data_IF_540963768256
#
_entry.id   IF_540963768256
#
_cell.length_a   1.000
_cell.length_b   1.000
_cell.length_c   1.000
_cell.angle_alpha   90.00
_cell.angle_beta   90.00
_cell.angle_gamma   90.00
#
_symmetry.space_group_name_H-M   'P 1'
#
loop_
_entity.id
_entity.type
_entity.pdbx_description
1 polymer ?
#
# COMPACT_ATOMS: atom_id res chain seq x y z
N UNK A 1 -11.05 15.37 -0.75
CA UNK A 1 -10.46 14.68 -1.94
C UNK A 1 -9.58 13.33 -1.25
N UNK A 2 -9.30 12.46 -2.22
CA UNK A 2 -8.20 11.36 -1.36
C UNK A 2 -7.44 11.19 -2.92
N UNK A 3 -6.13 10.71 -2.12
CA UNK A 3 -5.11 10.18 -3.44
C UNK A 3 -5.36 9.24 -3.88
N UNK A 4 -5.65 8.83 -5.30
CA UNK A 4 -5.33 7.47 -5.92
C UNK A 4 -4.96 6.41 -5.69
N UNK A 5 -5.43 5.51 -5.45
CA UNK A 5 -4.66 4.18 -4.80
C UNK A 5 -5.30 3.07 -6.08
N UNK A 6 -4.17 2.50 -6.46
CA UNK A 6 -3.89 0.96 -7.23
C UNK A 6 -3.77 -0.14 -6.38
N UNK A 7 -4.44 -1.12 -6.63
CA UNK A 7 -3.72 -2.04 -5.53
C UNK A 7 -3.27 -3.38 -6.73
N UNK A 8 -2.06 -3.68 -6.25
CA UNK A 8 -1.46 -4.92 -6.67
C UNK A 8 -1.22 -5.99 -6.30
N UNK A 9 -1.59 -7.33 -6.94
CA UNK A 9 -1.76 -8.53 -6.02
C UNK A 9 -0.31 -8.58 -5.23
N UNK A 10 -0.47 -9.72 -4.22
CA UNK A 10 0.80 -9.94 -3.55
C UNK A 10 1.82 -10.64 -4.22
N UNK A 11 3.18 -9.97 -4.37
CA UNK A 11 4.05 -10.79 -4.91
C UNK A 11 4.50 -10.18 -6.83
N UNK A 12 3.67 -9.21 -7.04
CA UNK A 12 3.73 -8.76 -7.91
C UNK A 12 4.97 -8.19 -8.14
N UNK A 13 5.33 -7.90 -9.38
CA UNK A 13 6.58 -7.15 -9.18
C UNK A 13 6.55 -5.52 -9.41
N UNK A 14 7.58 -4.71 -9.27
CA UNK A 14 7.97 -3.15 -9.29
C UNK A 14 6.97 -2.83 -10.10
N UNK A 15 5.80 -1.82 -10.00
CA UNK A 15 5.10 -1.16 -11.11
C UNK A 15 6.67 0.23 -12.08
N UNK A 16 6.19 0.04 -13.31
CA UNK A 16 6.97 1.46 -13.59
C UNK A 16 6.28 2.66 -13.24
N UNK A 17 6.85 3.70 -12.95
CA UNK A 17 6.15 5.13 -12.26
C UNK A 17 6.53 6.14 -12.96
N UNK A 18 5.07 6.99 -12.64
CA UNK A 18 5.34 8.42 -13.56
C UNK A 18 5.75 9.28 -12.28
N UNK A 19 5.78 10.36 -12.47
CA UNK A 19 6.39 11.86 -11.94
C UNK A 19 5.20 11.37 -10.74
N UNK A 20 5.34 11.67 -9.67
CA UNK A 20 4.80 11.90 -8.58
C UNK A 20 4.41 10.84 -8.18
N UNK A 21 3.96 9.79 -8.85
CA UNK A 21 3.28 8.38 -8.00
C UNK A 21 4.45 7.94 -7.10
N UNK A 22 3.93 6.91 -6.61
CA UNK A 22 4.53 6.14 -5.05
C UNK A 22 4.31 4.53 -5.65
N UNK A 23 5.19 3.88 -5.33
CA UNK A 23 5.34 2.30 -4.89
C UNK A 23 5.17 2.09 -3.38
N UNK A 24 4.31 1.46 -2.79
CA UNK A 24 3.90 0.81 -1.60
C UNK A 24 3.95 -1.02 -1.48
N UNK A 25 5.16 -1.53 -1.55
CA UNK A 25 5.25 -3.00 -1.43
C UNK A 25 4.98 -3.28 0.17
N UNK A 26 4.60 -4.70 0.42
CA UNK A 26 4.27 -5.21 1.09
C UNK A 26 5.08 -5.15 2.32
N UNK A 27 6.61 -5.99 2.08
CA UNK A 27 7.73 -6.20 2.94
C UNK A 27 8.62 -4.80 1.84
N UNK A 28 9.86 -4.26 3.29
CA UNK A 28 10.79 -3.53 2.66
C UNK A 28 11.77 -3.75 1.46
N UNK A 29 11.60 -3.26 1.07
CA UNK A 29 12.08 -2.98 -1.01
C UNK A 29 13.40 -2.40 -1.07
N UNK A 30 14.69 -2.40 -1.25
CA UNK A 30 15.44 -1.27 -1.88
C UNK A 30 15.22 -0.15 -2.90
N UNK A 31 13.80 -0.38 -3.51
CA UNK A 31 13.83 0.58 -4.76
C UNK A 31 12.36 0.96 -4.08
N UNK A 32 12.13 0.99 -3.10
CA UNK A 32 10.67 2.03 -2.30
C UNK A 32 10.94 2.08 -1.10
N UNK A 33 10.81 3.59 -0.82
CA UNK A 33 11.17 4.39 0.53
C UNK A 33 9.99 4.09 1.24
N UNK A 34 8.84 3.42 1.09
CA UNK A 34 7.95 2.64 2.35
C UNK A 34 7.47 1.08 1.75
N UNK A 35 7.07 0.46 3.02
CA UNK A 35 6.71 -0.73 2.74
C UNK A 35 5.19 -1.00 3.53
N UNK A 36 3.91 -1.30 3.41
CA UNK A 36 3.54 -1.66 4.23
C UNK A 36 3.70 -2.33 5.87
N UNK A 37 4.85 -3.52 5.64
CA UNK A 37 4.99 -3.61 6.95
C UNK A 37 6.43 -3.29 6.98
N UNK A 38 7.23 -3.54 8.11
CA UNK A 38 8.31 -3.23 8.39
C UNK A 38 9.11 -4.52 8.73
N UNK A 39 8.68 -5.79 8.50
CA UNK A 39 9.54 -7.04 8.82
C UNK A 39 8.82 -8.37 7.66
N UNK A 40 7.99 -8.39 6.83
CA UNK A 40 7.61 -8.58 6.06
C UNK A 40 6.19 -9.04 6.71
N UNK A 41 5.72 -9.11 7.91
CA UNK A 41 4.82 -9.63 8.38
C UNK A 41 3.32 -8.76 8.38
N UNK A 42 2.36 -9.73 8.24
CA UNK A 42 0.50 -9.06 8.23
C UNK A 42 0.59 -8.16 9.69
N UNK A 43 1.28 -8.61 10.76
CA UNK A 43 0.95 -7.48 12.35
C UNK A 43 1.36 -6.64 12.14
N UNK A 44 2.50 -6.20 11.55
CA UNK A 44 3.16 -5.10 11.25
C UNK A 44 2.64 -4.34 10.27
N UNK A 45 1.81 -4.54 8.97
CA UNK A 45 0.83 -3.75 8.02
C UNK A 45 -0.55 -3.51 8.71
N UNK A 46 -0.60 -4.42 9.75
CA UNK A 46 -2.07 -4.30 10.37
C UNK A 46 -1.99 -3.03 11.19
N UNK A 47 -0.89 -2.80 11.83
CA UNK A 47 -0.63 -1.71 13.02
C UNK A 47 0.11 -0.06 12.14
N UNK A 48 0.35 -0.44 10.76
CA UNK A 48 1.21 1.02 10.47
C UNK A 48 -0.14 1.26 9.19
N UNK A 49 -1.08 0.38 8.97
CA UNK A 49 -1.73 0.93 7.52
C UNK A 49 -2.93 2.40 7.36
N UNK A 50 -3.39 2.52 8.93
CA UNK A 50 -3.88 3.91 8.65
C UNK A 50 -3.11 5.12 8.94
N UNK A 51 -2.17 4.94 9.75
CA UNK A 51 -0.97 6.09 9.47
C UNK A 51 -0.44 6.12 8.45
N UNK A 52 -0.06 4.64 7.82
CA UNK A 52 0.79 5.32 7.10
C UNK A 52 -0.19 5.90 5.53
N UNK A 53 -0.97 5.17 5.36
CA UNK A 53 -2.05 6.07 4.07
C UNK A 53 -2.33 7.18 4.39
N UNK A 54 -2.95 8.07 5.71
CA UNK A 54 -2.69 9.58 6.19
C UNK A 54 -1.69 10.17 6.14
N UNK A 55 -0.71 9.69 6.13
CA UNK A 55 0.43 10.57 5.99
C UNK A 55 1.12 10.70 4.17
N UNK A 56 0.46 9.88 3.84
CA UNK A 56 0.84 9.70 2.26
C UNK A 56 -0.15 10.20 0.99
N UNK A 57 -1.71 10.40 1.84
CA UNK A 57 -2.65 11.02 1.37
C UNK A 57 -2.92 12.37 0.73
N UNK A 58 -1.93 12.75 -0.15
CA UNK A 58 -2.17 14.54 -0.63
C UNK A 58 -2.68 14.14 -1.93
N UNK A 59 -3.71 14.94 -2.45
CA UNK A 59 -5.09 14.59 -3.42
C UNK A 59 -3.89 15.10 -4.56
N UNK A 60 -2.95 15.79 -4.43
CA UNK A 60 -1.78 16.64 -5.86
C UNK A 60 -0.83 15.59 -5.97
N UNK A 61 -0.89 14.32 -5.29
CA UNK A 61 0.11 13.76 -6.05
C UNK A 61 -0.49 12.72 -6.73
N UNK A 62 0.49 11.68 -7.55
CA UNK A 62 0.04 10.89 -8.64
C UNK A 62 -0.51 9.44 -7.73
N UNK A 63 -0.40 8.39 -8.54
CA UNK A 63 -1.23 7.27 -7.75
C UNK A 63 -0.37 6.53 -7.16
N UNK A 64 -1.01 5.95 -5.97
CA UNK A 64 -0.04 5.28 -5.14
C UNK A 64 -0.28 3.97 -5.22
N UNK A 65 0.91 2.92 -5.81
CA UNK A 65 0.57 1.76 -6.10
C UNK A 65 0.65 0.99 -4.93
N UNK A 66 0.18 -0.08 -4.39
CA UNK A 66 0.16 -0.57 -3.11
C UNK A 66 -0.36 -2.22 -3.25
N UNK A 67 0.85 -2.64 -3.06
CA UNK A 67 0.68 -4.17 -3.14
C UNK A 67 0.17 -4.89 -1.82
N UNK A 68 -0.81 -5.67 -2.01
CA UNK A 68 -1.43 -6.16 -1.04
C UNK A 68 -1.05 -7.54 -0.25
N UNK A 69 -1.51 -7.52 1.05
CA UNK A 69 -0.95 -8.45 1.68
C UNK A 69 -1.06 -10.16 1.07
N UNK A 70 -0.56 -10.88 2.40
CA UNK A 70 -1.00 -12.52 1.53
C UNK A 70 -2.34 -12.48 1.95
N UNK A 71 -3.28 -13.06 1.03
CA UNK A 71 -4.88 -13.22 1.35
C UNK A 71 -4.84 -15.01 2.53
N UNK A 72 -4.16 -14.58 3.81
CA UNK A 72 -4.55 -15.16 4.51
C UNK A 72 -4.25 -14.92 6.06
N UNK A 73 -5.61 -15.27 6.68
CA UNK A 73 -5.40 -14.79 8.58
C UNK A 73 -5.64 -13.54 8.42
N UNK A 74 -4.47 -12.35 8.73
CA UNK A 74 -4.38 -11.25 9.13
C UNK A 74 -4.13 -10.32 8.10
N UNK A 75 -3.38 -10.71 6.89
CA UNK A 75 -3.16 -10.51 5.67
C UNK A 75 -5.05 -9.99 4.88
N UNK A 76 -5.95 -11.03 5.32
CA UNK A 76 -7.10 -10.76 4.89
C UNK A 76 -7.85 -9.04 5.44
N UNK A 77 -7.74 -8.74 6.83
CA UNK A 77 -7.78 -7.72 7.04
C UNK A 77 -7.49 -6.90 6.59
N UNK A 78 -6.12 -7.15 6.37
CA UNK A 78 -5.30 -5.43 5.69
C UNK A 78 -5.48 -5.61 4.12
N UNK A 79 -6.14 -6.47 3.32
CA UNK A 79 -6.16 -6.76 2.32
C UNK A 79 -8.02 -5.53 1.94
N UNK A 80 -8.88 -6.05 3.05
CA UNK A 80 -10.04 -5.49 3.06
C UNK A 80 -9.94 -4.08 3.39
N UNK A 81 -8.96 -3.33 4.18
CA UNK A 81 -9.60 -2.27 4.56
C UNK A 81 -8.62 -1.51 3.40
N UNK A 82 -7.74 -2.02 2.65
CA UNK A 82 -6.99 -1.67 1.72
C UNK A 82 -8.07 -1.21 0.38
N UNK A 83 -8.80 -2.15 0.09
CA UNK A 83 -9.50 -2.25 -0.97
C UNK A 83 -10.68 -1.16 -0.30
N UNK A 84 -10.91 -0.96 0.77
CA UNK A 84 -12.18 0.03 1.05
C UNK A 84 -11.30 1.64 0.38
N UNK A 85 -10.21 1.77 0.84
CA UNK A 85 -9.17 3.18 0.90
C UNK A 85 -9.46 3.19 -0.52
N UNK A 86 -9.30 2.45 -0.95
CA UNK A 86 -9.01 2.50 -2.62
C UNK A 86 -10.09 2.70 -3.02
N UNK A 87 -11.34 2.56 -2.92
CA UNK A 87 -12.71 2.81 -3.84
C UNK A 87 -12.86 3.91 -3.16
N UNK A 88 -12.69 4.91 -1.87
CA UNK A 88 -13.19 5.94 -1.82
C UNK A 88 -12.39 7.37 -2.55
N UNK A 89 -10.99 6.50 -2.91
CA UNK A 89 -10.52 7.38 -3.59
C UNK A 89 -10.55 7.81 -5.09
#
# INVERSE_FOLDING_TARGET
PHRAIALLDHGSAAPSLAKGETWIPFAPHPAAKESLSTDGSATSAAHRLFALLRRLDYPEAGTMFVEKAPESGLGRAVNDRLMRAAHRA
#
